data_IF_484979772213
#
_entry.id   IF_484979772213
#
_cell.length_a   1.000
_cell.length_b   1.000
_cell.length_c   1.000
_cell.angle_alpha   90.00
_cell.angle_beta   90.00
_cell.angle_gamma   90.00
#
_symmetry.space_group_name_H-M   'P 1'
#
loop_
_entity.id
_entity.type
_entity.pdbx_description
1 polymer ?
#
# COMPACT_ATOMS: atom_id res chain seq x y z
N UNK A 1 4.49 14.43 -14.01
CA UNK A 1 5.64 13.41 -15.36
C UNK A 1 5.01 11.85 -15.05
N UNK A 2 4.09 11.42 -15.35
CA UNK A 2 4.00 9.52 -14.90
C UNK A 2 4.07 8.91 -16.63
N UNK A 3 5.03 9.60 -17.52
CA UNK A 3 5.63 8.60 -18.45
C UNK A 3 7.48 8.42 -18.25
N UNK A 4 7.71 7.42 -18.44
CA UNK A 4 8.89 6.98 -18.89
C UNK A 4 9.36 8.30 -20.01
N UNK A 5 11.02 8.23 -20.39
CA UNK A 5 11.15 9.20 -21.55
C UNK A 5 10.53 8.81 -22.94
N UNK A 6 10.44 7.22 -22.70
CA UNK A 6 9.81 6.57 -23.96
C UNK A 6 8.19 6.53 -24.31
N UNK A 7 7.03 7.08 -23.42
CA UNK A 7 6.37 7.21 -23.34
C UNK A 7 5.40 6.60 -22.60
N UNK A 8 5.79 4.92 -21.87
CA UNK A 8 5.49 4.82 -21.41
C UNK A 8 4.87 4.92 -19.94
N UNK A 9 3.49 4.00 -19.36
CA UNK A 9 3.49 4.39 -18.12
C UNK A 9 4.23 4.43 -16.71
N UNK A 10 5.00 4.81 -16.05
CA UNK A 10 5.67 4.67 -14.96
C UNK A 10 5.33 4.06 -14.01
N UNK A 11 6.33 2.76 -13.68
CA UNK A 11 5.92 2.00 -12.60
C UNK A 11 5.75 2.66 -11.50
N UNK A 12 5.50 2.50 -10.11
CA UNK A 12 5.39 3.45 -9.08
C UNK A 12 6.63 3.40 -8.47
N UNK A 13 7.11 2.25 -8.13
CA UNK A 13 8.18 1.18 -7.28
C UNK A 13 9.47 2.79 -8.31
N UNK A 14 9.39 3.03 -8.92
CA UNK A 14 10.55 3.81 -9.77
C UNK A 14 10.01 5.39 -9.53
N UNK A 15 8.93 6.22 -9.00
CA UNK A 15 8.60 7.73 -8.77
C UNK A 15 9.37 7.62 -7.17
N UNK A 16 10.24 8.90 -7.70
CA UNK A 16 10.75 9.49 -5.99
C UNK A 16 9.87 10.27 -5.59
N UNK A 17 10.00 10.28 -4.18
CA UNK A 17 9.12 11.08 -3.36
C UNK A 17 9.00 12.64 -3.67
N UNK A 18 8.01 13.05 -3.53
CA UNK A 18 7.73 14.50 -3.94
C UNK A 18 7.38 15.34 -2.33
N UNK A 19 7.81 15.64 -1.74
CA UNK A 19 7.77 16.43 -0.34
C UNK A 19 6.23 17.28 -0.38
N UNK A 20 6.09 17.79 -1.82
CA UNK A 20 5.01 19.09 -1.55
C UNK A 20 3.31 17.77 -2.14
N UNK A 21 4.08 15.92 -2.29
CA UNK A 21 2.76 15.59 -2.27
C UNK A 21 3.09 14.80 -0.65
N UNK A 22 4.09 14.54 0.16
CA UNK A 22 3.86 14.04 1.12
C UNK A 22 3.17 14.60 2.06
N UNK A 23 3.42 15.91 2.10
CA UNK A 23 2.60 17.10 2.82
C UNK A 23 0.88 17.29 2.43
N UNK A 24 1.08 17.00 1.21
CA UNK A 24 -0.86 17.17 0.47
C UNK A 24 -1.44 15.57 1.53
N UNK A 25 -0.76 14.29 0.89
CA UNK A 25 -1.39 13.26 1.37
C UNK A 25 -1.58 13.70 3.17
N UNK A 26 -0.99 14.18 4.06
CA UNK A 26 -1.22 14.17 5.82
C UNK A 26 -2.14 15.30 5.79
N UNK A 27 -2.12 16.31 5.10
CA UNK A 27 -3.14 17.26 4.83
C UNK A 27 -4.87 16.61 4.49
N UNK A 28 -5.17 16.31 3.44
CA UNK A 28 -6.14 15.28 2.87
C UNK A 28 -6.57 14.16 3.82
N UNK A 29 -5.41 13.85 4.96
CA UNK A 29 -6.11 12.81 5.84
C UNK A 29 -6.14 13.71 7.28
N UNK A 30 -5.94 14.41 7.35
CA UNK A 30 -6.11 15.53 8.35
C UNK A 30 -7.86 15.86 8.21
N UNK A 31 -8.30 16.02 6.97
CA UNK A 31 -9.34 16.86 6.22
C UNK A 31 -10.80 15.69 6.57
N UNK A 32 -10.11 14.00 6.63
CA UNK A 32 -10.69 13.07 6.92
C UNK A 32 -11.02 12.66 8.60
N UNK A 33 -9.75 12.63 9.48
CA UNK A 33 -9.78 12.39 10.93
C UNK A 33 -8.34 12.82 10.84
N UNK A 34 -8.10 12.40 12.55
CA UNK A 34 -7.11 12.31 13.36
C UNK A 34 -6.91 11.16 13.19
N UNK A 35 -7.40 9.97 13.08
CA UNK A 35 -7.02 8.52 13.02
C UNK A 35 -6.23 8.43 11.69
N UNK A 36 -7.24 9.29 10.47
CA UNK A 36 -6.13 8.90 9.23
C UNK A 36 -5.10 10.04 9.30
N UNK A 37 -5.25 10.54 9.41
CA UNK A 37 -3.66 11.40 9.36
C UNK A 37 -2.76 10.89 10.59
N UNK A 38 -3.09 10.02 11.84
CA UNK A 38 -2.01 9.14 12.51
C UNK A 38 -1.69 8.29 11.37
N UNK A 39 -2.58 7.03 10.72
CA UNK A 39 -1.81 6.04 10.09
C UNK A 39 -1.15 6.76 8.93
N UNK A 40 -1.62 7.43 8.25
CA UNK A 40 -0.56 8.16 6.80
C UNK A 40 0.62 8.75 7.12
N UNK A 41 0.81 9.35 8.39
CA UNK A 41 1.84 9.88 9.21
C UNK A 41 3.09 8.61 9.62
N UNK A 42 2.42 7.79 10.39
CA UNK A 42 3.40 6.22 10.42
C UNK A 42 3.38 5.47 9.22
N UNK A 43 2.65 5.67 7.94
CA UNK A 43 2.97 5.23 6.76
C UNK A 43 3.87 5.94 6.11
N UNK A 44 4.06 7.00 6.20
CA UNK A 44 5.22 7.85 5.44
C UNK A 44 6.12 7.58 5.82
N UNK A 45 6.21 7.73 7.44
CA UNK A 45 7.60 7.57 8.32
C UNK A 45 8.10 6.06 7.93
N UNK A 46 7.44 5.00 7.77
CA UNK A 46 7.99 4.13 7.37
C UNK A 46 8.66 3.94 6.14
N UNK A 47 7.77 4.30 5.14
CA UNK A 47 8.35 4.25 3.88
C UNK A 47 9.53 4.95 3.62
N UNK A 48 9.95 6.20 4.21
CA UNK A 48 11.06 7.11 3.93
C UNK A 48 12.08 7.31 4.81
N UNK A 49 11.55 6.45 5.98
CA UNK A 49 12.49 6.50 7.72
C UNK A 49 14.27 5.59 6.81
N UNK A 50 14.15 4.78 5.92
CA UNK A 50 15.36 4.35 5.23
C UNK A 50 16.17 5.51 4.53
N UNK A 51 15.40 6.69 3.89
CA UNK A 51 16.10 7.68 3.26
C UNK A 51 16.83 8.59 3.95
N UNK A 52 16.44 8.73 5.04
CA UNK A 52 16.73 10.14 6.64
C UNK A 52 18.08 10.38 5.85
N UNK A 53 18.78 11.36 6.28
CA UNK A 53 20.15 12.33 6.16
C UNK A 53 20.42 12.50 4.27
N UNK A 54 19.43 12.27 3.34
CA UNK A 54 19.84 12.28 2.17
C UNK A 54 19.06 13.91 1.82
N UNK A 55 17.90 14.32 2.46
CA UNK A 55 17.72 15.64 2.04
C UNK A 55 17.11 15.78 3.28
N UNK A 56 17.24 17.33 3.64
CA UNK A 56 16.86 18.10 4.87
C UNK A 56 15.89 18.50 5.02
N UNK A 57 14.80 18.60 3.48
CA UNK A 57 13.18 18.93 3.85
C UNK A 57 12.82 17.22 4.19
N UNK A 58 13.49 16.30 3.93
CA UNK A 58 12.55 15.12 4.14
C UNK A 58 13.03 14.44 6.21
N UNK A 59 13.99 15.19 6.15
CA UNK A 59 14.30 14.99 7.72
C UNK A 59 13.12 16.03 8.69
N UNK A 60 13.24 16.77 8.02
CA UNK A 60 12.40 17.79 9.02
C UNK A 60 10.65 17.38 8.97
N UNK A 61 10.75 16.72 7.80
CA UNK A 61 9.12 16.28 7.55
C UNK A 61 9.01 15.24 8.67
N UNK A 62 9.51 14.16 8.59
CA UNK A 62 10.03 12.94 9.37
C UNK A 62 10.22 13.58 11.12
N UNK A 63 10.65 14.37 11.21
CA UNK A 63 10.65 15.18 12.77
C UNK A 63 9.56 15.77 13.22
N UNK A 64 8.93 16.43 12.00
CA UNK A 64 7.26 16.83 12.07
C UNK A 64 6.31 15.73 12.22
N UNK A 65 6.36 14.47 11.44
CA UNK A 65 5.65 12.98 11.83
C UNK A 65 5.60 12.94 13.14
N UNK A 66 7.02 12.58 13.54
CA UNK A 66 7.11 12.06 14.73
C UNK A 66 6.08 12.92 15.84
N UNK A 67 6.58 14.39 16.02
CA UNK A 67 5.32 15.25 16.78
C UNK A 67 4.44 15.26 16.52
N UNK A 68 3.70 15.09 15.08
CA UNK A 68 2.58 14.86 15.18
C UNK A 68 1.73 13.72 15.06
N UNK A 69 1.88 12.78 15.60
CA UNK A 69 1.84 11.31 15.65
C UNK A 69 1.65 11.77 17.30
N UNK A 70 2.48 11.47 18.14
CA UNK A 70 2.49 11.79 19.62
C UNK A 70 1.05 12.98 20.17
N UNK A 71 1.00 14.03 19.19
CA UNK A 71 -0.24 14.85 19.39
C UNK A 71 -1.26 14.79 18.93
N UNK A 72 -1.82 13.84 17.59
CA UNK A 72 -2.96 13.06 17.59
C UNK A 72 -3.53 12.03 18.14
N UNK A 73 -2.43 11.16 18.71
CA UNK A 73 -2.83 10.05 19.84
C UNK A 73 -3.18 10.25 20.91
N UNK A 74 -2.88 11.55 21.13
CA UNK A 74 -3.43 12.24 22.46
C UNK A 74 -4.60 12.93 22.44
N UNK A 75 -4.97 13.88 21.05
CA UNK A 75 -6.13 14.18 20.50
C UNK A 75 -7.28 13.17 20.56
N UNK A 76 -6.74 11.86 20.19
CA UNK A 76 -8.03 10.61 19.97
C UNK A 76 -8.08 10.15 21.26
N UNK A 77 -7.28 10.07 22.67
CA UNK A 77 -6.96 9.46 23.23
C UNK A 77 -6.88 7.96 22.88
N UNK A 78 -6.01 7.81 21.81
CA UNK A 78 -5.31 6.41 21.77
C UNK A 78 -3.90 6.38 22.10
N UNK A 79 -3.67 4.60 23.07
CA UNK A 79 -2.56 4.51 23.27
C UNK A 79 -1.76 4.46 22.50
N UNK A 80 -0.32 4.27 22.41
CA UNK A 80 1.06 3.49 21.60
C UNK A 80 0.29 2.15 21.01
N UNK A 81 -0.07 1.57 22.04
CA UNK A 81 -0.27 -0.06 21.56
C UNK A 81 -1.17 0.10 20.51
N UNK A 82 -2.47 0.79 20.68
CA UNK A 82 -3.60 0.90 19.56
C UNK A 82 -2.82 1.13 18.68
N UNK A 83 -2.30 2.56 18.50
CA UNK A 83 -1.76 2.80 17.19
C UNK A 83 -0.96 2.01 16.66
N UNK A 84 0.16 1.54 16.85
CA UNK A 84 1.09 0.58 16.55
C UNK A 84 0.73 -0.58 16.41
N UNK A 85 -0.28 -1.04 16.34
CA UNK A 85 -1.45 -2.62 16.31
C UNK A 85 -2.47 -1.97 15.02
N UNK A 86 -2.86 -0.80 15.03
CA UNK A 86 -3.62 -0.24 13.79
C UNK A 86 -2.79 -0.43 12.53
N UNK A 87 -1.51 0.66 12.71
CA UNK A 87 -0.77 0.30 11.86
C UNK A 87 0.13 -0.59 11.19
N UNK A 88 -0.11 -2.05 11.92
CA UNK A 88 0.62 -3.19 11.68
C UNK A 88 -0.65 -3.57 10.73
N UNK A 89 -1.65 -3.55 10.97
CA UNK A 89 -2.72 -3.89 10.10
C UNK A 89 -2.41 -3.37 8.65
N UNK A 90 -2.68 -2.26 9.05
CA UNK A 90 -2.56 -1.24 8.01
C UNK A 90 -1.72 -1.82 6.92
N UNK A 91 -0.37 -1.80 7.56
CA UNK A 91 0.77 -2.42 6.82
C UNK A 91 1.08 -3.64 6.22
N UNK A 92 0.61 -4.18 7.13
CA UNK A 92 -0.10 -6.30 6.66
C UNK A 92 -1.02 -6.35 4.89
N UNK A 93 -1.65 -5.45 5.25
CA UNK A 93 -2.78 -5.37 4.00
C UNK A 93 -2.40 -4.81 3.07
N UNK A 94 -1.51 -3.46 3.40
CA UNK A 94 -0.76 -3.07 2.04
C UNK A 94 0.24 -3.98 1.72
N UNK A 95 0.86 -4.65 2.42
CA UNK A 95 1.97 -5.96 1.80
C UNK A 95 1.60 -7.03 0.87
N UNK A 96 0.24 -7.13 1.67
CA UNK A 96 -0.40 -8.11 0.62
C UNK A 96 -0.92 -7.92 -0.61
N UNK A 97 -1.66 -6.40 -0.41
CA UNK A 97 -2.60 -5.70 -1.76
C UNK A 97 -1.19 -6.05 -2.94
N UNK A 98 -0.19 -5.46 -2.19
CA UNK A 98 0.68 -5.15 -3.64
C UNK A 98 1.49 -6.58 -4.06
N UNK A 99 1.49 -7.78 -3.19
CA UNK A 99 2.01 -8.99 -3.97
C UNK A 99 0.95 -9.32 -4.30
N UNK A 100 -0.43 -9.43 -4.60
CA UNK A 100 -1.65 -9.59 -5.65
C UNK A 100 -1.29 -8.56 -6.62
N UNK A 101 -1.40 -7.42 -6.62
CA UNK A 101 -1.54 -6.42 -7.61
C UNK A 101 -0.60 -6.43 -8.86
N UNK A 102 0.67 -6.79 -8.28
CA UNK A 102 1.77 -7.26 -9.09
C UNK A 102 2.16 -8.31 -9.14
N UNK A 103 1.19 -9.56 -9.21
CA UNK A 103 1.24 -10.86 -9.50
C UNK A 103 2.63 -11.84 -8.87
N UNK A 104 3.05 -11.14 -7.64
CA UNK A 104 4.52 -12.05 -6.51
C UNK A 104 3.77 -12.98 -6.30
N UNK A 105 2.78 -13.53 -6.48
CA UNK A 105 2.15 -14.91 -5.68
C UNK A 105 3.06 -16.11 -6.15
N UNK A 106 4.25 -16.70 -5.38
CA UNK A 106 5.04 -17.92 -6.28
C UNK A 106 4.00 -18.97 -6.51
N UNK A 107 4.88 -19.96 -7.44
CA UNK A 107 3.67 -20.93 -8.57
C UNK A 107 4.39 -22.12 -7.55
N UNK A 108 3.53 -23.23 -7.80
CA UNK A 108 4.31 -24.67 -6.95
C UNK A 108 4.29 -24.30 -5.43
N UNK A 109 3.28 -24.22 -5.32
CA UNK A 109 2.81 -23.85 -3.82
C UNK A 109 3.71 -23.12 -2.82
N UNK A 110 5.07 -22.89 -3.31
CA UNK A 110 5.89 -21.69 -2.92
C UNK A 110 5.19 -20.95 -1.79
N UNK A 111 6.15 -20.47 -0.71
CA UNK A 111 5.61 -19.29 0.65
C UNK A 111 6.50 -18.30 0.11
N UNK A 112 5.65 -17.04 0.07
CA UNK A 112 6.52 -15.77 0.00
C UNK A 112 5.98 -15.24 1.34
N UNK A 113 6.54 -14.55 2.15
CA UNK A 113 6.00 -13.75 3.37
C UNK A 113 5.58 -12.40 2.81
N UNK A 114 4.82 -12.10 3.37
CA UNK A 114 4.20 -10.93 3.03
C UNK A 114 4.19 -9.78 3.97
N UNK A 115 4.48 -9.87 5.51
CA UNK A 115 4.98 -9.06 6.26
C UNK A 115 4.76 -9.61 7.85
N UNK A 116 5.49 -9.31 8.59
CA UNK A 116 4.57 -9.05 10.30
C UNK A 116 3.47 -8.73 10.40
N UNK A 117 2.65 -9.47 10.45
CA UNK A 117 1.35 -8.93 11.58
C UNK A 117 1.46 -7.79 12.44
N UNK A 118 0.12 -7.48 13.00
CA UNK A 118 0.06 -6.58 13.51
C UNK A 118 0.13 -7.75 15.36
N UNK A 119 -0.26 -8.92 15.63
CA UNK A 119 0.16 -9.76 16.14
C UNK A 119 1.71 -10.14 16.80
N UNK A 120 2.58 -9.54 15.88
CA UNK A 120 3.94 -9.58 15.64
C UNK A 120 4.96 -10.79 15.49
N UNK A 121 4.17 -11.83 14.70
CA UNK A 121 4.03 -12.82 13.68
C UNK A 121 4.24 -12.94 12.42
N UNK A 122 4.96 -13.53 11.41
CA UNK A 122 5.15 -13.28 10.26
C UNK A 122 4.26 -13.92 9.47
N UNK A 123 3.26 -13.06 8.54
CA UNK A 123 2.38 -14.39 7.28
C UNK A 123 2.99 -14.48 6.70
N UNK A 124 2.39 -15.57 5.56
CA UNK A 124 3.51 -16.26 4.02
C UNK A 124 1.69 -16.50 3.66
N UNK A 125 1.63 -16.08 1.88
CA UNK A 125 0.85 -16.36 1.29
C UNK A 125 1.54 -17.24 0.36
N UNK A 126 0.69 -18.13 -0.41
CA UNK A 126 1.19 -19.59 -1.27
C UNK A 126 -0.24 -19.88 -2.12
N UNK A 127 0.03 -20.63 -3.38
CA UNK A 127 -1.06 -20.83 -4.20
C UNK A 127 -0.71 -21.85 -4.12
N UNK A 128 -2.45 -22.39 -3.92
CA UNK A 128 -2.52 -23.89 -4.07
C UNK A 128 -2.61 -24.72 -5.22
N UNK A 129 -3.19 -26.17 -5.24
CA UNK A 129 -3.08 -26.88 -6.24
C UNK A 129 -4.02 -26.64 -6.99
N UNK A 130 -5.37 -26.28 -6.85
CA UNK A 130 -6.49 -25.65 -7.13
C UNK A 130 -6.79 -24.30 -7.52
N UNK A 131 -5.89 -23.28 -7.28
CA UNK A 131 -5.55 -22.04 -7.74
C UNK A 131 -5.59 -20.79 -6.74
N UNK A 132 -6.21 -21.53 -5.73
CA UNK A 132 -6.98 -20.45 -4.87
C UNK A 132 -5.77 -20.27 -4.33
N UNK A 133 -5.32 -19.28 -3.30
CA UNK A 133 -4.75 -18.56 -2.35
C UNK A 133 -4.82 -19.15 -0.50
N UNK A 134 -3.54 -19.52 -0.18
CA UNK A 134 -3.65 -19.21 1.80
C UNK A 134 -3.21 -18.52 2.23
N UNK A 135 -3.64 -18.11 2.93
CA UNK A 135 -2.26 -17.22 4.07
C UNK A 135 -1.99 -18.42 5.32
N UNK A 136 -1.32 -18.34 5.50
CA UNK A 136 -0.58 -18.79 6.65
C UNK A 136 0.53 -17.65 8.14
N UNK A 137 -0.02 -17.89 9.40
CA UNK A 137 -1.27 -18.77 9.64
C UNK A 137 -2.24 -17.91 9.35
N UNK A 138 -3.52 -18.70 9.16
CA UNK A 138 -4.81 -17.88 8.74
C UNK A 138 -5.55 -17.14 9.46
N UNK A 139 -5.86 -15.60 9.10
CA UNK A 139 -6.32 -14.65 9.95
C UNK A 139 -7.51 -14.02 9.91
N UNK A 140 -8.35 -15.18 9.27
CA UNK A 140 -9.86 -14.84 8.67
C UNK A 140 -10.65 -15.57 9.56
N UNK A 141 -11.96 -15.29 10.11
CA UNK A 141 -12.83 -16.22 10.73
C UNK A 141 -13.96 -16.96 10.21
N UNK A 142 -13.77 -16.84 8.60
CA UNK A 142 -14.00 -17.77 7.70
C UNK A 142 -13.08 -18.56 6.98
N UNK A 143 -13.63 -19.61 6.61
CA UNK A 143 -13.03 -20.62 5.56
C UNK A 143 -12.22 -20.06 4.41
N UNK A 144 -13.23 -19.39 3.88
CA UNK A 144 -12.69 -19.46 2.57
C UNK A 144 -13.72 -17.61 2.17
N UNK A 145 -12.90 -16.74 1.33
CA UNK A 145 -13.88 -15.71 0.69
C UNK A 145 -13.31 -15.10 -0.37
N UNK A 146 -13.75 -14.54 -0.96
CA UNK A 146 -13.05 -13.97 -2.79
C UNK A 146 -12.64 -12.01 -2.48
N UNK A 147 -11.75 -11.95 -2.92
CA UNK A 147 -11.40 -10.55 -3.09
C UNK A 147 -11.16 -9.90 -4.38
N UNK A 148 -11.77 -8.88 -4.97
CA UNK A 148 -11.59 -8.13 -6.10
C UNK A 148 -11.09 -7.04 -6.62
N UNK A 149 -10.41 -7.00 -7.48
CA UNK A 149 -10.28 -5.19 -7.82
C UNK A 149 -10.23 -4.76 -9.22
N UNK A 150 -11.22 -3.65 -9.71
CA UNK A 150 -11.16 -3.37 -10.56
C UNK A 150 -10.06 -2.86 -11.42
N UNK A 151 -9.28 -3.11 -12.63
CA UNK A 151 -8.36 -3.30 -13.52
C UNK A 151 -9.02 -2.38 -14.60
N UNK A 152 -8.15 -1.34 -15.69
CA UNK A 152 -8.32 -0.53 -16.16
C UNK A 152 -7.12 -1.30 -17.74
N UNK A 153 -7.70 -1.89 -18.28
CA UNK A 153 -7.49 -1.99 -20.08
C UNK A 153 -6.72 -0.88 -20.52
N UNK A 154 -5.19 -0.98 -20.66
CA UNK A 154 -5.13 0.10 -22.02
C UNK A 154 -4.48 -0.83 -23.35
N UNK A 155 -5.17 -0.55 -24.23
CA UNK A 155 -4.47 -0.85 -25.67
C UNK A 155 -3.54 -0.21 -25.87
N UNK A 156 -3.11 0.36 -25.35
CA UNK A 156 -1.46 1.35 -25.75
C UNK A 156 -0.47 1.61 -24.99
N UNK A 157 0.69 1.10 -25.34
CA UNK A 157 1.73 1.33 -24.17
C UNK A 157 2.43 2.52 -24.25
N UNK A 158 2.25 3.37 -25.30
CA UNK A 158 2.89 4.42 -25.29
C UNK A 158 2.02 6.11 -25.45
N UNK A 159 2.12 7.21 -24.62
CA UNK A 159 1.63 7.54 -24.55
C UNK A 159 2.30 9.60 -24.88
N UNK A 160 1.51 10.18 -25.48
CA UNK A 160 2.75 11.32 -25.81
C UNK A 160 2.72 12.59 -24.08
N UNK A 161 2.02 12.08 -23.23
CA UNK A 161 1.57 13.75 -21.93
C UNK A 161 0.95 12.36 -20.90
N UNK A 162 0.96 12.93 -19.80
CA UNK A 162 0.27 12.81 -18.80
C UNK A 162 -1.59 13.02 -19.39
N UNK A 163 -1.64 13.99 -20.21
CA UNK A 163 -3.02 14.05 -20.36
C UNK A 163 -3.80 12.95 -21.09
N UNK A 164 -2.77 12.67 -22.23
CA UNK A 164 -3.03 11.57 -23.10
C UNK A 164 -3.66 10.19 -22.44
N UNK A 165 -1.98 9.85 -21.00
CA UNK A 165 -2.67 8.40 -20.62
C UNK A 165 -4.01 8.78 -19.41
N UNK A 166 -4.35 9.63 -18.88
CA UNK A 166 -5.29 10.14 -17.91
C UNK A 166 -6.58 9.86 -19.18
N UNK A 167 -6.86 10.50 -19.95
CA UNK A 167 -8.16 10.38 -20.98
C UNK A 167 -7.98 8.89 -21.26
N UNK A 168 -6.89 8.04 -21.81
CA UNK A 168 -7.18 6.46 -22.10
C UNK A 168 -7.31 5.65 -20.75
N UNK A 169 -7.29 5.71 -19.65
CA UNK A 169 -7.47 5.38 -18.19
C UNK A 169 -8.91 5.90 -18.09
N UNK A 170 -9.29 6.72 -18.20
CA UNK A 170 -10.88 7.37 -18.33
C UNK A 170 -11.48 6.18 -19.26
N UNK A 171 -11.79 6.18 -20.66
CA UNK A 171 -12.16 5.65 -21.59
C UNK A 171 -11.77 4.27 -21.25
N UNK A 172 -11.36 3.41 -20.75
CA UNK A 172 -10.76 2.08 -20.89
C UNK A 172 -11.62 1.49 -20.18
N UNK A 173 -12.33 -0.30 -20.72
CA UNK A 173 -12.52 -1.05 -20.31
C UNK A 173 -12.46 -1.59 -18.46
N UNK A 174 -12.85 -1.30 -18.02
CA UNK A 174 -12.89 -1.47 -16.78
C UNK A 174 -13.18 -3.56 -16.62
N UNK A 175 -11.67 -4.04 -15.97
CA UNK A 175 -12.07 -5.65 -15.77
C UNK A 175 -12.23 -6.18 -14.65
N UNK A 176 -12.41 -6.68 -14.21
CA UNK A 176 -12.09 -7.29 -12.85
C UNK A 176 -11.70 -8.44 -12.23
N UNK A 177 -10.13 -8.25 -11.86
CA UNK A 177 -9.36 -9.41 -11.19
C UNK A 177 -9.78 -10.06 -9.79
N UNK A 178 -9.92 -11.31 -9.72
CA UNK A 178 -10.46 -11.94 -8.32
C UNK A 178 -9.34 -13.37 -7.83
N UNK A 179 -9.42 -12.86 -6.68
CA UNK A 179 -8.46 -13.86 -6.04
C UNK A 179 -9.75 -14.91 -5.38
N UNK A 180 -9.51 -16.48 -4.76
CA UNK A 180 -9.90 -17.03 -3.67
C UNK A 180 -9.16 -16.97 -2.88
N UNK A 181 -9.52 -16.48 -1.68
CA UNK A 181 -8.93 -17.48 -0.32
C UNK A 181 -9.38 -18.54 -0.03
N UNK A 182 -9.19 -19.70 0.95
CA UNK A 182 -9.05 -20.62 1.37
C UNK A 182 -8.11 -21.30 2.87
N UNK A 183 -8.76 -21.60 4.00
CA UNK A 183 -8.12 -21.81 5.07
C UNK A 183 -7.50 -23.46 4.14
N UNK A 184 -6.61 -24.17 4.45
CA UNK A 184 -5.66 -25.02 4.67
C UNK A 184 -6.62 -26.08 4.30
#
# INVERSE_FOLDING_TARGET
NHLTTAGAPLHFKLLDYSMAQCRKMIQIGLQKSRWNALLMSMHTSFLYEPKRGTDKELDEFLDQQVTNQAKWRKEIKATKKEADYAYAFLQWCDALSLVLCMDQVPPESRRLEVSMGPDGIPYFILQRPDESLTIEPWPFDVPAFEVHVETFLLNKLVFKNDKQLYSALQDALVDVEEWTFREK
#
